data_IF_991025174062
#
_entry.id   IF_991025174062
#
_cell.length_a   1.000
_cell.length_b   1.000
_cell.length_c   1.000
_cell.angle_alpha   90.00
_cell.angle_beta   90.00
_cell.angle_gamma   90.00
#
_symmetry.space_group_name_H-M   'P 1'
#
loop_
_entity.id
_entity.type
_entity.pdbx_description
1 polymer ?
#
# COMPACT_ATOMS: atom_id res chain seq x y z
N UNK A 1 -41.49 -48.10 -24.96
CA UNK A 1 -40.29 -47.85 -25.92
C UNK A 1 -39.45 -46.57 -25.14
N UNK A 2 -38.67 -46.47 -24.82
CA UNK A 2 -37.87 -45.76 -23.54
C UNK A 2 -38.35 -44.13 -23.25
N UNK A 3 -38.53 -44.25 -22.28
CA UNK A 3 -38.55 -42.55 -21.94
C UNK A 3 -37.67 -41.71 -21.75
N UNK A 4 -36.89 -40.54 -22.46
CA UNK A 4 -35.80 -39.62 -22.20
C UNK A 4 -36.06 -38.79 -21.79
N UNK A 5 -35.10 -39.06 -20.24
CA UNK A 5 -35.09 -38.00 -19.08
C UNK A 5 -33.76 -36.77 -19.87
N UNK A 6 -34.46 -35.82 -19.72
CA UNK A 6 -33.39 -34.87 -20.03
C UNK A 6 -32.96 -34.51 -18.32
N UNK A 7 -31.61 -34.44 -17.88
CA UNK A 7 -31.07 -34.23 -16.96
C UNK A 7 -30.75 -32.80 -17.12
N UNK A 8 -30.97 -31.65 -16.38
CA UNK A 8 -30.84 -30.45 -16.46
C UNK A 8 -29.51 -30.24 -15.05
N UNK A 9 -28.44 -30.15 -15.47
CA UNK A 9 -27.35 -29.57 -15.07
C UNK A 9 -27.23 -28.21 -14.17
N UNK A 10 -28.04 -28.29 -12.78
CA UNK A 10 -28.24 -26.52 -12.49
C UNK A 10 -26.64 -26.75 -11.55
N UNK A 11 -25.01 -25.98 -12.50
CA UNK A 11 -24.65 -25.18 -12.00
C UNK A 11 -25.28 -24.15 -10.84
N UNK A 12 -25.07 -24.77 -9.59
CA UNK A 12 -25.71 -24.55 -8.17
C UNK A 12 -24.34 -23.90 -7.71
N UNK A 13 -23.88 -22.30 -8.42
CA UNK A 13 -22.91 -21.28 -7.89
C UNK A 13 -23.65 -20.99 -6.17
N UNK A 14 -22.40 -21.96 -5.53
CA UNK A 14 -22.77 -21.22 -4.29
C UNK A 14 -22.31 -19.60 -3.98
N UNK A 15 -23.40 -19.18 -4.11
CA UNK A 15 -23.72 -17.77 -3.63
C UNK A 15 -22.73 -17.60 -2.03
N UNK A 16 -21.61 -17.85 -2.10
CA UNK A 16 -21.30 -16.86 -0.31
C UNK A 16 -21.84 -15.91 -0.11
N UNK A 17 -22.96 -16.58 0.96
CA UNK A 17 -24.25 -15.43 1.75
C UNK A 17 -22.65 -14.57 2.44
N UNK A 18 -23.13 -13.34 2.10
CA UNK A 18 -22.50 -12.17 2.85
C UNK A 18 -23.50 -12.23 4.14
N UNK A 19 -23.62 -12.57 5.08
CA UNK A 19 -24.21 -12.66 6.34
C UNK A 19 -23.07 -11.71 7.54
N UNK A 20 -24.13 -10.96 7.20
CA UNK A 20 -23.72 -10.18 8.42
C UNK A 20 -22.92 -9.81 8.85
N UNK A 21 -22.96 -8.19 8.59
CA UNK A 21 -22.50 -6.72 9.12
C UNK A 21 -22.65 -5.98 8.66
N UNK A 22 -24.47 -5.40 9.09
CA UNK A 22 -25.29 -4.02 8.92
C UNK A 22 -24.62 -2.82 8.64
N UNK A 23 -23.40 -2.61 9.13
CA UNK A 23 -22.38 -1.23 9.29
C UNK A 23 -20.91 -1.32 8.45
N UNK A 24 -20.75 -2.52 7.91
CA UNK A 24 -19.70 -2.52 6.86
C UNK A 24 -19.99 -1.86 5.74
N UNK A 25 -20.52 -0.66 4.87
CA UNK A 25 -19.93 -0.50 3.66
C UNK A 25 -19.12 -0.25 3.60
N UNK A 26 -19.05 -1.42 2.09
CA UNK A 26 -17.90 -1.76 1.45
C UNK A 26 -17.66 -0.23 0.77
N UNK A 27 -16.74 0.69 1.22
CA UNK A 27 -16.46 1.62 0.78
C UNK A 27 -16.01 1.52 -0.39
N UNK A 28 -17.11 1.37 -1.70
CA UNK A 28 -16.22 1.34 -2.92
C UNK A 28 -15.51 2.73 -2.99
N UNK A 29 -14.11 2.36 -3.49
CA UNK A 29 -12.40 3.09 -2.84
C UNK A 29 -13.05 4.06 -3.86
N UNK A 30 -13.69 4.74 -4.52
CA UNK A 30 -13.42 6.26 -5.43
C UNK A 30 -13.56 7.15 -4.64
N UNK A 31 -12.40 7.00 -3.44
CA UNK A 31 -12.55 8.19 -3.14
C UNK A 31 -11.07 8.67 -4.19
N UNK A 32 -11.57 9.64 -4.57
CA UNK A 32 -9.91 10.72 -5.73
C UNK A 32 -9.08 10.55 -4.93
N UNK A 33 -8.39 9.43 -4.84
CA UNK A 33 -6.99 9.52 -3.87
C UNK A 33 -6.07 10.45 -4.53
N UNK A 34 -5.53 11.57 -3.80
CA UNK A 34 -4.94 12.74 -4.23
C UNK A 34 -3.27 12.15 -3.70
N UNK A 35 -2.43 12.12 -4.28
CA UNK A 35 -0.65 12.14 -3.98
C UNK A 35 -0.16 13.07 -3.93
N UNK A 36 0.45 13.52 -2.85
CA UNK A 36 1.37 14.81 -2.76
C UNK A 36 3.03 14.31 -1.99
N UNK A 37 3.90 14.90 -2.47
CA UNK A 37 5.44 14.88 -2.47
C UNK A 37 5.94 13.48 -2.72
N UNK A 38 5.39 12.91 -3.60
CA UNK A 38 5.91 11.55 -4.53
C UNK A 38 7.03 11.93 -5.37
N UNK A 39 8.27 11.50 -5.28
CA UNK A 39 9.31 11.10 -6.21
C UNK A 39 9.38 10.64 -7.05
N UNK A 40 9.85 12.03 -8.48
CA UNK A 40 9.12 11.25 -9.74
C UNK A 40 9.88 9.19 -10.07
N UNK A 41 11.10 8.81 -9.21
CA UNK A 41 11.43 8.23 -9.27
C UNK A 41 12.20 7.72 -7.44
N UNK A 42 12.54 6.34 -7.08
CA UNK A 42 13.81 6.43 -6.24
C UNK A 42 14.30 5.11 -7.19
N UNK A 43 15.83 5.33 -5.94
CA UNK A 43 16.56 4.18 -5.95
C UNK A 43 17.25 3.68 -5.04
N UNK A 44 16.91 2.04 -5.12
CA UNK A 44 17.21 1.53 -3.55
C UNK A 44 18.39 0.31 -3.60
N UNK A 45 19.07 1.02 -2.58
CA UNK A 45 20.57 0.14 -2.57
C UNK A 45 20.62 -1.68 -2.33
N UNK A 46 19.72 -1.99 -3.23
CA UNK A 46 19.23 -3.56 -3.41
C UNK A 46 19.29 -3.88 -4.90
N UNK A 47 19.22 -5.46 -4.88
CA UNK A 47 19.15 -5.83 -6.50
C UNK A 47 17.51 -5.57 -6.89
N UNK A 48 17.58 -5.31 -8.28
CA UNK A 48 16.53 -4.30 -8.82
C UNK A 48 15.70 -3.51 -7.91
N UNK A 49 16.44 -2.51 -7.40
CA UNK A 49 16.26 -1.26 -6.29
C UNK A 49 16.09 0.12 -7.34
N UNK A 50 16.55 -0.20 -8.73
CA UNK A 50 16.91 1.12 -9.36
C UNK A 50 15.81 1.60 -10.41
N UNK A 51 15.45 2.96 -10.45
CA UNK A 51 14.65 3.33 -10.88
C UNK A 51 13.10 2.85 -10.69
N UNK A 52 12.63 2.85 -9.59
CA UNK A 52 11.14 2.60 -8.87
C UNK A 52 10.31 3.59 -9.16
N UNK A 53 9.71 4.01 -10.31
CA UNK A 53 9.14 4.64 -10.54
C UNK A 53 7.92 5.43 -9.52
N UNK A 54 7.64 6.63 -9.66
CA UNK A 54 6.43 7.37 -8.94
C UNK A 54 5.26 6.89 -9.36
N UNK A 55 4.62 5.94 -10.43
CA UNK A 55 3.75 5.22 -10.26
C UNK A 55 3.87 4.37 -9.88
N UNK A 56 4.78 3.36 -9.28
CA UNK A 56 4.62 2.24 -8.93
C UNK A 56 4.86 2.31 -7.23
N UNK A 57 4.98 3.50 -6.46
CA UNK A 57 5.18 3.95 -5.13
C UNK A 57 3.55 4.49 -4.61
N UNK A 58 2.75 5.46 -6.35
CA UNK A 58 1.64 5.46 -5.81
C UNK A 58 0.79 4.42 -5.83
N UNK A 59 0.79 3.46 -6.17
CA UNK A 59 0.12 2.11 -6.95
C UNK A 59 0.24 0.98 -5.74
N UNK A 60 1.84 1.09 -5.10
CA UNK A 60 1.91 0.08 -3.72
C UNK A 60 1.20 1.02 -2.51
N UNK A 61 1.14 2.29 -2.41
CA UNK A 61 0.40 3.03 -1.35
C UNK A 61 -0.93 2.62 -1.36
N UNK A 62 -1.55 2.92 -2.86
CA UNK A 62 -3.18 2.88 -3.00
C UNK A 62 -3.64 1.47 -2.75
N UNK A 63 -3.28 0.69 -2.94
CA UNK A 63 -2.90 -0.43 -3.50
C UNK A 63 -2.75 -1.23 -1.93
N UNK A 64 -2.25 -0.61 -0.62
CA UNK A 64 -1.59 -1.01 0.88
C UNK A 64 -3.07 -1.38 1.50
N UNK A 65 -2.92 -2.58 1.63
CA UNK A 65 -4.25 -2.89 2.93
C UNK A 65 -4.09 -2.10 4.22
N UNK A 66 -5.19 -1.47 4.49
CA UNK A 66 -5.20 -0.72 6.09
C UNK A 66 -6.56 -1.17 6.61
N UNK A 67 -6.06 -2.97 6.63
CA UNK A 67 -6.80 -3.09 7.93
C UNK A 67 -5.85 -3.68 9.39
N UNK A 68 -6.18 -3.13 10.15
CA UNK A 68 -5.49 -2.53 11.24
C UNK A 68 -5.02 -1.11 12.10
N UNK A 69 -4.32 -1.18 12.77
CA UNK A 69 -3.35 0.01 13.52
C UNK A 69 -2.56 0.57 12.82
N UNK A 70 -2.71 1.83 12.12
CA UNK A 70 -1.84 2.57 11.70
C UNK A 70 0.11 2.39 12.26
N UNK A 71 1.16 1.98 11.80
CA UNK A 71 2.16 1.82 12.18
C UNK A 71 2.56 3.07 13.32
N UNK A 72 1.79 4.14 13.34
CA UNK A 72 2.11 5.09 14.26
C UNK A 72 0.81 6.13 14.01
N UNK A 73 0.24 6.49 15.38
CA UNK A 73 -1.50 7.29 14.99
C UNK A 73 -0.87 8.17 14.45
N UNK A 74 0.38 9.27 14.71
CA UNK A 74 0.67 10.89 14.32
C UNK A 74 2.25 10.64 13.37
N UNK A 75 2.47 10.86 12.41
CA UNK A 75 3.55 10.89 11.40
C UNK A 75 4.31 11.66 11.98
N UNK A 76 4.05 12.79 12.75
CA UNK A 76 4.97 13.47 12.99
C UNK A 76 6.02 13.25 14.47
N UNK A 77 4.96 11.77 15.16
CA UNK A 77 5.89 11.56 16.27
C UNK A 77 6.80 10.45 15.67
N UNK A 78 7.43 10.33 14.29
CA UNK A 78 8.41 9.61 13.75
C UNK A 78 9.23 10.56 12.99
N UNK A 79 10.71 10.58 13.37
CA UNK A 79 11.41 11.54 12.44
C UNK A 79 11.57 10.96 11.01
N UNK A 80 10.71 10.83 10.24
CA UNK A 80 10.71 10.40 8.90
C UNK A 80 11.08 11.50 8.45
N UNK A 81 11.85 11.02 6.56
CA UNK A 81 12.82 12.53 6.28
C UNK A 81 11.32 13.32 5.76
N UNK A 82 9.97 13.52 5.57
CA UNK A 82 9.08 14.24 4.53
C UNK A 82 7.56 14.74 5.50
N UNK A 83 7.40 13.59 6.88
CA UNK A 83 6.27 14.06 7.58
C UNK A 83 6.69 14.15 9.52
N UNK A 84 7.86 14.24 8.91
CA UNK A 84 8.28 14.90 10.69
C UNK A 84 8.36 16.10 11.50
N UNK A 85 6.99 16.76 10.38
CA UNK A 85 6.64 18.44 10.64
C UNK A 85 4.88 18.44 11.17
N UNK A 86 4.77 19.46 11.86
CA UNK A 86 4.07 19.85 12.76
C UNK A 86 2.33 19.52 12.41
N UNK A 87 2.60 19.89 10.74
CA UNK A 87 1.28 19.76 10.22
C UNK A 87 0.86 18.39 9.65
N UNK A 88 2.00 17.01 10.32
CA UNK A 88 1.50 15.63 10.37
C UNK A 88 1.22 15.86 11.16
N UNK A 89 0.73 16.43 12.76
CA UNK A 89 0.14 16.13 13.93
C UNK A 89 -1.36 15.04 13.58
N UNK A 90 -1.48 14.34 14.41
CA UNK A 90 -2.58 13.77 14.20
C UNK A 90 -3.20 13.42 12.99
N UNK A 91 -2.14 12.81 11.91
CA UNK A 91 -1.98 12.29 10.97
C UNK A 91 -1.43 10.69 11.35
N UNK A 92 -2.31 9.32 10.91
CA UNK A 92 -1.43 8.31 10.85
C UNK A 92 -0.29 8.24 9.81
N UNK A 93 0.61 7.59 10.63
CA UNK A 93 1.53 6.70 9.90
C UNK A 93 1.73 5.49 9.45
N UNK A 94 1.47 5.00 8.24
CA UNK A 94 1.22 3.76 7.73
C UNK A 94 2.71 3.31 6.92
N UNK A 95 3.13 2.17 6.76
CA UNK A 95 4.28 1.41 5.92
C UNK A 95 3.87 0.14 4.89
N UNK A 96 4.04 0.03 4.01
CA UNK A 96 3.86 -1.10 2.81
C UNK A 96 5.04 -1.32 2.59
N UNK A 97 5.48 -2.50 1.74
CA UNK A 97 6.33 -2.82 0.57
C UNK A 97 6.47 -2.13 -0.31
N UNK A 98 7.21 -1.95 -0.93
CA UNK A 98 7.61 -1.59 -2.07
C UNK A 98 7.98 -2.96 -2.96
N UNK A 99 7.06 -3.24 -4.05
CA UNK A 99 6.98 -4.54 -4.31
C UNK A 99 8.38 -4.67 -5.67
N UNK A 100 9.17 -5.87 -5.90
CA UNK A 100 9.73 -5.91 -6.82
C UNK A 100 9.07 -6.83 -7.82
N UNK A 101 8.79 -6.15 -9.08
CA UNK A 101 8.32 -6.63 -10.25
C UNK A 101 9.17 -7.50 -10.87
N UNK A 102 10.21 -7.36 -10.85
CA UNK A 102 11.54 -8.98 -11.07
C UNK A 102 11.39 -10.30 -10.41
N UNK A 103 11.12 -9.92 -9.16
CA UNK A 103 11.04 -11.15 -8.20
C UNK A 103 9.43 -10.60 -7.65
N UNK A 104 8.14 -11.66 -8.47
CA UNK A 104 6.64 -11.48 -7.37
C UNK A 104 7.35 -11.97 -6.17
N UNK A 105 6.38 -11.63 -5.29
CA UNK A 105 5.79 -12.03 -3.54
C UNK A 105 7.62 -11.52 -2.89
N UNK A 106 8.58 -10.75 -3.50
CA UNK A 106 9.84 -10.38 -2.95
C UNK A 106 9.19 -8.70 -2.60
N UNK A 107 10.00 -7.48 -1.71
CA UNK A 107 10.16 -6.50 -1.98
C UNK A 107 11.63 -5.71 -1.52
N UNK A 108 11.63 -4.73 -2.53
CA UNK A 108 12.83 -3.62 -2.28
C UNK A 108 13.06 -3.02 -0.95
N UNK A 109 12.12 -2.84 -0.44
CA UNK A 109 12.29 -2.35 0.82
C UNK A 109 10.64 -1.92 1.41
N UNK A 110 10.41 -0.87 2.01
CA UNK A 110 9.59 -0.46 2.73
C UNK A 110 9.55 1.19 2.60
N UNK A 111 8.35 1.54 2.45
CA UNK A 111 7.93 3.07 1.76
C UNK A 111 6.94 3.16 3.18
N UNK A 112 6.65 4.20 3.53
CA UNK A 112 6.29 5.24 4.93
C UNK A 112 5.47 6.28 4.36
N UNK A 113 3.93 6.23 4.39
CA UNK A 113 3.01 7.41 4.08
C UNK A 113 1.92 7.83 4.70
N UNK A 114 1.80 9.04 4.96
CA UNK A 114 0.79 9.25 5.97
C UNK A 114 -0.68 9.63 5.05
N UNK A 115 -2.08 9.41 5.69
CA UNK A 115 -2.52 9.32 4.95
C UNK A 115 -4.15 10.29 5.72
N UNK A 116 -4.01 10.87 4.87
CA UNK A 116 -5.10 12.23 5.56
C UNK A 116 -6.60 12.14 5.59
N UNK A 117 -7.02 12.25 6.60
CA UNK A 117 -8.85 11.82 6.38
C UNK A 117 -9.61 12.70 5.08
N UNK A 118 -8.53 13.60 4.23
CA UNK A 118 -9.58 14.04 3.17
C UNK A 118 -9.08 12.89 2.16
N UNK A 119 -8.71 12.07 2.16
CA UNK A 119 -7.97 10.99 1.42
C UNK A 119 -6.53 11.13 0.44
N UNK A 120 -5.92 12.23 0.88
CA UNK A 120 -4.53 12.34 0.09
C UNK A 120 -3.56 11.53 1.45
N UNK A 121 -2.63 10.96 0.37
CA UNK A 121 -1.32 10.07 0.65
C UNK A 121 -0.16 10.85 0.38
N UNK A 122 0.82 11.21 1.28
CA UNK A 122 2.18 11.93 2.00
C UNK A 122 3.01 10.85 1.61
N UNK A 123 3.61 10.92 0.66
CA UNK A 123 5.16 10.39 1.06
C UNK A 123 5.82 10.28 1.89
N UNK A 124 6.60 9.66 3.03
CA UNK A 124 7.18 9.98 4.24
C UNK A 124 8.47 9.90 4.00
N UNK A 125 9.26 8.73 3.30
CA UNK A 125 10.21 8.66 3.47
C UNK A 125 10.50 6.60 2.85
N UNK A 126 11.59 6.28 2.68
CA UNK A 126 11.67 4.95 2.12
C UNK A 126 12.97 4.14 3.11
N UNK A 127 12.57 2.83 3.59
CA UNK A 127 14.06 2.05 3.70
C UNK A 127 14.20 1.02 3.01
N UNK A 128 15.27 0.74 2.87
CA UNK A 128 15.45 -0.82 1.67
C UNK A 128 17.13 -0.34 2.54
N UNK A 129 17.57 -2.26 2.33
CA UNK A 129 18.96 -2.71 2.52
C UNK A 129 19.47 -2.50 3.97
N UNK A 130 20.64 -2.75 3.97
CA UNK A 130 21.73 -1.87 4.99
C UNK A 130 22.62 -1.26 4.60
N UNK A 131 22.88 -0.43 5.59
CA UNK A 131 24.45 0.33 6.01
C UNK A 131 25.09 -0.66 6.39
N UNK A 132 26.93 -0.40 6.39
CA UNK A 132 28.02 -1.23 6.87
C UNK A 132 27.45 -1.63 8.12
N UNK A 133 27.14 -0.82 9.16
CA UNK A 133 26.73 -0.68 10.63
C UNK A 133 25.26 -1.22 10.58
N UNK A 134 24.85 -2.11 10.29
CA UNK A 134 23.76 -2.80 10.13
C UNK A 134 22.31 -1.85 10.65
N UNK A 135 22.50 -0.32 10.12
CA UNK A 135 21.19 0.08 10.02
C UNK A 135 20.48 0.50 8.62
N UNK A 136 19.29 0.39 8.62
CA UNK A 136 18.47 0.27 7.07
C UNK A 136 18.78 1.22 6.49
N UNK A 137 19.03 1.39 5.51
CA UNK A 137 19.66 2.16 4.55
C UNK A 137 18.53 3.05 3.80
N UNK A 138 17.96 4.12 3.25
CA UNK A 138 17.10 4.70 2.91
C UNK A 138 17.60 4.44 1.12
N UNK A 139 16.50 4.62 0.43
CA UNK A 139 16.25 4.73 -1.27
C UNK A 139 17.13 6.47 -1.21
N UNK A 140 17.30 6.42 -2.69
CA UNK A 140 17.98 7.71 -3.28
C UNK A 140 16.35 8.57 -3.83
N UNK A 141 15.87 9.36 -3.43
CA UNK A 141 14.87 10.08 -4.14
C UNK A 141 15.15 11.27 -5.04
N UNK A 142 14.15 11.36 -6.14
CA UNK A 142 14.51 11.89 -7.41
C UNK A 142 13.29 12.80 -7.76
N UNK A 143 13.31 14.09 -7.92
CA UNK A 143 12.16 15.06 -7.45
C UNK A 143 12.31 15.36 -9.19
#
# INVERSE_FOLDING_TARGET
MHASSIIALALGASAVSAAAFPNVQVRDNSASYTFTNFPVYIDCPVPNGNKVTQQRLKDAVGNAKREGEPREKSAFNLATRHCGFPNFSGIPLWMTGIPDIKKPGMFLGSLSYALAPNGTFYFCGTTSGSTESGWPNQCTEHY
#
